data_IF_885216059789
#
_entry.id   IF_885216059789
#
_cell.length_a   1.000
_cell.length_b   1.000
_cell.length_c   1.000
_cell.angle_alpha   90.00
_cell.angle_beta   90.00
_cell.angle_gamma   90.00
#
_symmetry.space_group_name_H-M   'P 1'
#
loop_
_entity.id
_entity.type
_entity.pdbx_description
1 polymer ?
#
# COMPACT_ATOMS: atom_id res chain seq x y z
N UNK A 1 -44.64 -24.47 21.50
CA UNK A 1 -43.91 -23.44 21.48
C UNK A 1 -44.65 -22.56 19.92
N UNK A 2 -45.05 -21.54 20.26
CA UNK A 2 -46.01 -20.67 19.15
C UNK A 2 -45.06 -20.30 17.53
N UNK A 3 -45.76 -21.13 16.46
CA UNK A 3 -44.79 -20.55 15.17
C UNK A 3 -44.34 -19.09 14.95
N UNK A 4 -45.30 -18.23 15.81
CA UNK A 4 -45.07 -17.16 15.67
C UNK A 4 -43.54 -16.38 16.51
N UNK A 5 -43.40 -16.94 17.37
CA UNK A 5 -41.94 -17.08 18.53
C UNK A 5 -40.91 -17.28 17.56
N UNK A 6 -41.15 -18.51 16.98
CA UNK A 6 -39.87 -18.93 16.66
C UNK A 6 -39.48 -18.02 15.25
N UNK A 7 -40.44 -17.32 14.21
CA UNK A 7 -40.03 -17.07 13.09
C UNK A 7 -40.11 -15.37 13.48
N UNK A 8 -40.13 -14.59 14.66
CA UNK A 8 -39.35 -13.82 15.28
C UNK A 8 -37.96 -13.46 15.51
N UNK A 9 -37.66 -14.78 16.32
CA UNK A 9 -36.36 -15.17 16.82
C UNK A 9 -35.20 -15.69 15.65
N UNK A 10 -35.81 -15.94 14.82
CA UNK A 10 -35.02 -16.14 13.38
C UNK A 10 -34.47 -15.44 12.90
N UNK A 11 -35.64 -14.36 12.42
CA UNK A 11 -35.36 -12.88 11.66
C UNK A 11 -34.75 -11.95 12.51
N UNK A 12 -34.82 -12.13 13.69
CA UNK A 12 -33.76 -10.83 14.42
C UNK A 12 -32.31 -11.85 14.57
N UNK A 13 -31.95 -13.49 14.64
CA UNK A 13 -30.92 -13.58 14.42
C UNK A 13 -30.05 -13.55 12.75
N UNK A 14 -30.96 -13.21 12.06
CA UNK A 14 -30.40 -13.19 10.57
C UNK A 14 -30.03 -11.39 10.60
N UNK A 15 -30.97 -11.23 11.13
CA UNK A 15 -30.69 -9.29 10.81
C UNK A 15 -29.17 -9.12 12.03
N UNK A 16 -29.22 -9.83 13.31
CA UNK A 16 -27.87 -9.17 13.75
C UNK A 16 -27.04 -10.26 12.90
N UNK A 17 -26.82 -11.17 12.46
CA UNK A 17 -25.94 -11.38 11.94
C UNK A 17 -25.39 -10.55 10.54
N UNK A 18 -26.20 -10.41 9.81
CA UNK A 18 -25.95 -9.44 8.71
C UNK A 18 -25.84 -7.65 9.20
N UNK A 19 -25.83 -7.88 10.20
CA UNK A 19 -25.26 -6.35 10.95
C UNK A 19 -23.76 -6.49 11.46
N UNK A 20 -23.79 -8.07 12.16
CA UNK A 20 -22.49 -8.03 12.67
C UNK A 20 -21.36 -8.37 11.20
N UNK A 21 -21.84 -9.22 10.18
CA UNK A 21 -21.32 -8.94 8.72
C UNK A 21 -20.83 -7.81 8.27
N UNK A 22 -21.68 -7.05 8.22
CA UNK A 22 -21.38 -5.30 7.34
C UNK A 22 -20.90 -4.39 8.39
N UNK A 23 -21.06 -4.81 9.88
CA UNK A 23 -19.82 -4.03 11.06
C UNK A 23 -18.38 -4.52 10.51
N UNK A 24 -18.41 -5.85 10.30
CA UNK A 24 -17.14 -6.74 10.22
C UNK A 24 -16.55 -6.21 8.67
N UNK A 25 -17.22 -5.49 7.97
CA UNK A 25 -16.74 -5.71 6.29
C UNK A 25 -16.69 -3.77 6.53
N UNK A 26 -17.42 -3.04 7.29
CA UNK A 26 -16.80 -1.79 7.39
C UNK A 26 -15.53 -1.45 8.08
N UNK A 27 -15.51 -2.28 9.22
CA UNK A 27 -13.81 -2.32 10.26
C UNK A 27 -13.02 -2.91 9.45
N UNK A 28 -13.15 -3.67 8.15
CA UNK A 28 -11.76 -3.99 7.53
C UNK A 28 -11.80 -3.02 6.41
N UNK A 29 -12.69 -2.25 5.49
CA UNK A 29 -12.57 -1.33 5.30
C UNK A 29 -11.88 0.07 6.00
N UNK A 30 -12.47 0.48 7.06
CA UNK A 30 -12.12 1.36 8.15
C UNK A 30 -10.19 0.80 8.34
N UNK A 31 -9.71 0.05 8.71
CA UNK A 31 -8.76 -0.41 8.90
C UNK A 31 -7.51 -0.54 8.43
N UNK A 32 -8.12 -0.38 7.05
CA UNK A 32 -6.59 -0.40 6.01
C UNK A 32 -6.00 0.92 6.41
N UNK A 33 -5.39 1.48 7.04
CA UNK A 33 -4.48 2.64 7.16
C UNK A 33 -4.58 2.96 5.49
N UNK A 34 -5.55 4.22 5.44
CA UNK A 34 -5.18 5.49 4.19
C UNK A 34 -4.21 5.54 4.13
N UNK A 35 -3.79 5.38 2.78
CA UNK A 35 -2.45 5.76 2.02
C UNK A 35 -2.21 6.66 2.19
N UNK A 36 -1.47 7.87 3.26
CA UNK A 36 -1.18 9.50 3.21
C UNK A 36 -0.98 10.34 2.19
N UNK A 37 -0.89 11.24 1.58
CA UNK A 37 -0.64 12.05 0.59
C UNK A 37 0.91 11.96 1.25
N UNK A 38 1.18 12.05 2.18
CA UNK A 38 2.76 12.18 2.01
C UNK A 38 3.56 10.96 1.85
N UNK A 39 2.98 9.57 1.05
CA UNK A 39 3.10 8.33 0.83
C UNK A 39 2.93 8.69 -0.36
N UNK A 40 2.18 9.31 -0.96
CA UNK A 40 2.27 9.86 -2.43
C UNK A 40 2.99 10.06 -3.37
N UNK A 41 3.07 11.39 -2.55
CA UNK A 41 4.01 12.99 -2.93
C UNK A 41 5.71 11.99 -2.76
N UNK A 42 5.95 10.90 -1.63
CA UNK A 42 7.21 10.68 -1.61
C UNK A 42 7.60 9.58 -2.95
N UNK A 43 6.89 8.56 -2.78
CA UNK A 43 6.52 7.75 -4.29
C UNK A 43 6.97 8.14 -5.48
N UNK A 44 6.17 9.23 -5.91
CA UNK A 44 5.92 10.31 -7.09
C UNK A 44 7.64 10.44 -7.06
N UNK A 45 8.19 11.49 -6.45
CA UNK A 45 9.54 12.10 -6.03
C UNK A 45 10.74 10.88 -6.78
N UNK A 46 10.42 9.94 -5.94
CA UNK A 46 11.51 8.75 -6.26
C UNK A 46 11.35 8.02 -7.72
N UNK A 47 10.01 7.71 -8.20
CA UNK A 47 9.83 6.86 -9.17
C UNK A 47 9.77 8.05 -10.77
N UNK A 48 9.18 9.12 -10.27
CA UNK A 48 8.71 10.73 -11.61
C UNK A 48 7.06 9.73 -11.70
N UNK A 49 6.55 11.12 -12.50
CA UNK A 49 5.51 10.56 -13.27
C UNK A 49 5.50 10.84 -15.17
N UNK A 50 4.22 10.90 -15.14
CA UNK A 50 4.16 10.74 -16.48
C UNK A 50 2.59 11.17 -16.96
N UNK A 51 2.02 11.96 -16.77
CA UNK A 51 0.32 12.60 -17.23
C UNK A 51 -0.32 11.96 -18.53
N UNK A 52 0.65 11.36 -19.69
CA UNK A 52 0.60 10.67 -21.02
C UNK A 52 1.07 9.16 -20.82
N UNK A 53 0.57 8.31 -21.63
CA UNK A 53 1.13 6.99 -21.77
C UNK A 53 2.62 7.31 -22.19
N UNK A 54 3.04 6.30 -22.35
CA UNK A 54 4.63 6.27 -22.69
C UNK A 54 5.33 4.56 -23.14
N UNK A 55 6.00 3.76 -23.70
CA UNK A 55 6.60 2.89 -23.62
C UNK A 55 7.43 3.03 -22.45
N UNK A 56 7.70 1.87 -21.51
CA UNK A 56 8.83 1.98 -20.55
C UNK A 56 9.79 1.23 -21.11
N UNK A 57 11.27 0.98 -20.61
CA UNK A 57 12.68 0.13 -20.87
C UNK A 57 12.02 -1.38 -21.82
N UNK A 58 10.94 -1.47 -21.32
CA UNK A 58 10.52 -3.42 -22.11
C UNK A 58 9.55 -2.65 -22.99
N UNK A 59 9.24 -1.54 -23.42
CA UNK A 59 8.43 -1.47 -24.55
C UNK A 59 6.34 -1.80 -24.18
N UNK A 60 6.70 -1.88 -22.74
CA UNK A 60 4.90 -1.86 -22.63
C UNK A 60 4.21 -0.83 -21.79
N UNK A 61 3.43 -0.39 -22.86
CA UNK A 61 2.25 1.15 -22.23
C UNK A 61 2.31 1.26 -20.84
N UNK A 62 2.33 2.57 -20.31
CA UNK A 62 2.59 3.16 -19.31
C UNK A 62 2.06 4.15 -18.68
N UNK A 63 1.88 4.79 -17.97
CA UNK A 63 1.25 5.93 -17.51
C UNK A 63 1.79 6.72 -16.09
N UNK A 64 1.38 7.65 -15.58
CA UNK A 64 1.60 7.92 -14.25
C UNK A 64 2.78 7.65 -13.32
N UNK A 65 2.72 7.39 -12.50
CA UNK A 65 3.72 6.90 -11.63
C UNK A 65 4.27 5.21 -11.74
N UNK A 66 4.17 4.96 -13.05
CA UNK A 66 4.82 3.35 -13.56
C UNK A 66 3.80 2.62 -13.85
N UNK A 67 2.20 3.19 -13.62
CA UNK A 67 1.40 2.02 -14.16
C UNK A 67 1.37 1.23 -15.30
N UNK A 68 1.42 0.66 -15.28
CA UNK A 68 1.17 -0.57 -16.53
C UNK A 68 -0.70 -0.88 -17.21
N UNK A 69 -0.82 0.39 -18.22
CA UNK A 69 -1.79 0.08 -19.05
C UNK A 69 -2.48 -1.59 -19.10
N UNK A 70 -3.47 -1.80 -18.69
CA UNK A 70 -3.95 -3.34 -19.00
C UNK A 70 -4.90 -2.96 -20.00
N UNK A 71 -5.16 -4.36 -20.71
CA UNK A 71 -6.10 -4.48 -21.74
C UNK A 71 -7.95 -3.74 -21.25
N UNK A 72 -7.69 -3.90 -19.86
CA UNK A 72 -9.15 -3.53 -19.24
C UNK A 72 -9.09 -1.95 -19.52
N UNK A 73 -7.99 -1.42 -19.44
CA UNK A 73 -8.28 0.22 -19.32
C UNK A 73 -7.55 0.49 -20.49
N UNK A 74 -8.41 0.32 -21.90
CA UNK A 74 -8.09 1.37 -22.97
C UNK A 74 -8.43 2.92 -23.14
N UNK A 75 -9.01 3.26 -22.03
CA UNK A 75 -8.74 4.83 -21.79
C UNK A 75 -7.55 5.39 -21.84
N UNK A 76 -6.71 4.96 -20.98
CA UNK A 76 -5.65 5.61 -20.39
C UNK A 76 -4.72 5.59 -21.42
N UNK A 77 -4.66 4.71 -22.88
CA UNK A 77 -3.93 4.58 -24.16
C UNK A 77 -3.60 6.30 -24.51
N UNK A 78 -4.79 6.79 -24.58
CA UNK A 78 -4.78 8.31 -25.29
C UNK A 78 -5.32 9.39 -24.29
N UNK A 79 -5.26 8.99 -22.89
CA UNK A 79 -5.62 9.85 -21.71
C UNK A 79 -4.32 10.82 -21.48
N UNK A 80 -5.03 11.97 -21.27
CA UNK A 80 -3.77 12.88 -20.27
C UNK A 80 -4.65 13.13 -18.79
N UNK A 81 -3.95 12.65 -17.96
CA UNK A 81 -4.34 12.69 -16.44
C UNK A 81 -4.13 14.24 -15.90
N UNK A 82 -4.98 14.67 -14.99
CA UNK A 82 -4.51 15.44 -14.23
C UNK A 82 -3.47 14.99 -12.88
N UNK A 83 -2.72 15.92 -12.43
CA UNK A 83 -1.79 15.67 -11.16
C UNK A 83 -2.52 14.65 -10.05
N UNK A 84 -3.93 15.05 -9.63
CA UNK A 84 -4.88 14.41 -8.90
C UNK A 84 -4.89 12.96 -9.68
N UNK A 85 -5.19 13.04 -10.52
CA UNK A 85 -5.88 11.64 -11.54
C UNK A 85 -4.36 10.48 -11.35
N UNK A 86 -3.00 11.16 -11.34
CA UNK A 86 -2.19 10.26 -11.11
C UNK A 86 -2.25 9.84 -10.07
N UNK A 87 -2.12 10.48 -9.14
CA UNK A 87 -1.77 10.12 -7.43
C UNK A 87 -3.32 9.15 -7.12
N UNK A 88 -4.77 9.34 -7.57
CA UNK A 88 -5.58 8.50 -7.40
C UNK A 88 -5.25 7.04 -8.04
N UNK A 89 -4.41 7.01 -9.09
CA UNK A 89 -4.08 5.95 -9.78
C UNK A 89 -2.98 4.79 -9.00
N UNK A 90 -1.97 6.21 -8.65
CA UNK A 90 -0.72 5.52 -7.23
C UNK A 90 -1.25 5.04 -6.38
N UNK A 91 -2.55 5.34 -5.34
CA UNK A 91 -2.89 5.00 -4.63
C UNK A 91 -3.61 3.84 -5.27
N UNK A 92 -4.56 3.74 -6.23
CA UNK A 92 -5.43 2.08 -6.35
C UNK A 92 -3.89 0.99 -6.53
N UNK A 93 -3.02 1.52 -7.31
CA UNK A 93 -1.59 0.58 -7.27
C UNK A 93 -0.74 0.37 -6.20
N UNK A 94 -1.21 1.02 -4.70
CA UNK A 94 -0.67 0.89 -3.74
C UNK A 94 -1.30 0.01 -2.88
N UNK A 95 -2.16 -0.52 -3.52
CA UNK A 95 -3.02 -1.17 -2.34
C UNK A 95 -2.05 -2.39 -1.83
N UNK A 96 -1.70 -3.40 -3.10
CA UNK A 96 -0.65 -4.64 -2.35
C UNK A 96 0.26 -4.17 -1.40
N UNK A 97 0.78 -2.74 -1.50
CA UNK A 97 1.56 -2.97 -0.60
C UNK A 97 1.00 -2.28 0.84
N UNK A 98 -0.39 -1.60 0.96
CA UNK A 98 -0.66 -1.48 2.33
C UNK A 98 -1.06 -2.93 2.87
N UNK A 99 -1.74 -3.69 2.17
CA UNK A 99 -1.88 -5.12 2.75
C UNK A 99 -0.95 -5.78 2.92
N UNK A 100 0.23 -6.03 1.88
CA UNK A 100 1.69 -6.50 2.73
C UNK A 100 2.34 -5.65 3.64
N UNK A 101 2.58 -4.66 4.12
CA UNK A 101 3.00 -3.79 5.43
C UNK A 101 1.64 -3.94 6.67
N UNK A 102 0.58 -3.71 6.30
CA UNK A 102 0.12 -4.07 7.68
C UNK A 102 -0.51 -5.48 7.96
N UNK A 103 -0.10 -6.50 7.20
CA UNK A 103 -0.41 -7.88 7.07
C UNK A 103 0.48 -8.45 8.12
N UNK A 104 2.22 -7.46 7.53
CA UNK A 104 3.45 -8.42 8.37
C UNK A 104 3.91 -7.36 9.16
N UNK A 105 3.26 -6.07 9.54
CA UNK A 105 3.81 -5.45 11.02
C UNK A 105 3.02 -5.83 12.07
N UNK A 106 3.24 -5.81 13.19
CA UNK A 106 2.68 -6.45 14.39
C UNK A 106 2.63 -5.62 15.29
N UNK A 107 3.45 -4.24 15.11
CA UNK A 107 3.74 -3.33 16.23
C UNK A 107 3.18 -1.72 15.85
N UNK A 108 2.55 -0.99 16.75
CA UNK A 108 2.56 0.32 16.40
C UNK A 108 3.26 1.01 15.87
N UNK A 109 3.22 1.73 14.53
CA UNK A 109 3.96 2.62 13.70
C UNK A 109 3.35 3.83 13.29
N UNK A 110 4.43 4.80 13.19
CA UNK A 110 4.18 6.31 12.99
C UNK A 110 4.06 6.15 11.50
N UNK A 111 3.36 7.64 10.79
CA UNK A 111 2.87 7.52 9.72
C UNK A 111 4.10 7.75 8.96
N UNK A 112 5.51 8.71 9.29
CA UNK A 112 6.62 8.49 8.48
C UNK A 112 7.03 7.05 8.43
N UNK A 113 7.27 6.29 9.60
CA UNK A 113 7.74 5.18 9.07
C UNK A 113 6.51 3.64 8.27
N UNK A 114 5.69 4.25 8.18
CA UNK A 114 4.72 3.49 7.17
C UNK A 114 4.94 4.18 5.41
N UNK A 115 5.29 5.62 5.68
CA UNK A 115 5.59 6.00 4.25
C UNK A 115 6.97 5.24 3.88
N UNK A 116 7.78 5.61 4.81
CA UNK A 116 9.14 4.62 4.64
C UNK A 116 8.91 3.01 3.72
N UNK A 117 7.60 2.55 4.66
CA UNK A 117 7.71 0.72 4.27
C UNK A 117 7.20 0.67 2.68
N UNK A 118 5.95 1.56 2.81
CA UNK A 118 5.49 1.52 1.55
C UNK A 118 6.17 1.78 0.71
N UNK A 119 7.04 2.86 0.73
CA UNK A 119 8.23 3.18 -0.54
C UNK A 119 9.21 1.77 -0.48
N UNK A 120 9.65 0.99 0.20
CA UNK A 120 10.37 0.63 0.70
C UNK A 120 9.65 -1.31 -0.37
N UNK A 121 8.70 -1.39 -0.15
CA UNK A 121 7.54 -2.26 -0.39
C UNK A 121 7.07 -2.28 -2.23
N UNK A 122 7.05 -1.50 -2.37
CA UNK A 122 6.68 -0.92 -3.70
C UNK A 122 7.46 -1.35 -4.55
N UNK A 123 8.97 -0.58 -3.79
CA UNK A 123 10.06 -1.09 -5.00
C UNK A 123 10.76 -2.15 -4.96
N UNK A 124 10.77 -3.07 -3.65
CA UNK A 124 11.33 -4.33 -3.58
C UNK A 124 10.38 -5.52 -3.82
N UNK A 125 9.03 -4.77 -3.93
CA UNK A 125 7.87 -6.35 -4.01
C UNK A 125 7.46 -6.92 -3.14
N UNK A 126 6.44 -7.30 -3.33
CA UNK A 126 5.87 -7.89 -1.95
C UNK A 126 6.34 -8.76 -1.25
N UNK A 127 6.57 -10.01 -1.91
CA UNK A 127 7.28 -11.29 -1.29
C UNK A 127 8.91 -10.92 -0.49
N UNK A 128 9.80 -10.12 -1.08
CA UNK A 128 10.81 -9.59 -0.87
C UNK A 128 10.44 -9.21 0.28
N UNK A 129 9.79 -7.97 0.41
CA UNK A 129 9.33 -7.02 1.48
C UNK A 129 8.45 -7.98 3.02
N UNK A 130 8.02 -9.13 2.55
CA UNK A 130 7.29 -10.12 3.99
C UNK A 130 8.55 -10.33 4.23
N UNK A 131 9.71 -11.18 3.76
CA UNK A 131 10.82 -11.80 3.96
C UNK A 131 11.72 -11.26 4.67
N UNK A 132 11.60 -9.89 4.36
CA UNK A 132 12.73 -9.27 4.86
C UNK A 132 13.57 -8.97 6.36
N UNK A 133 15.21 -8.81 5.95
CA UNK A 133 15.05 -7.80 7.52
C UNK A 133 14.16 -6.99 8.57
N UNK A 134 13.66 -6.08 7.51
CA UNK A 134 13.17 -4.78 8.23
C UNK A 134 12.30 -5.59 8.66
N UNK A 135 11.11 -5.87 8.20
CA UNK A 135 9.73 -6.75 8.93
C UNK A 135 10.27 -7.40 10.26
N UNK A 136 10.83 -8.17 9.99
CA UNK A 136 11.50 -8.88 11.00
C UNK A 136 12.11 -8.14 12.64
N UNK A 137 12.76 -7.27 11.90
CA UNK A 137 13.05 -6.30 13.11
C UNK A 137 12.13 -5.29 13.91
N UNK A 138 11.38 -5.06 12.85
CA UNK A 138 9.89 -4.02 13.03
C UNK A 138 9.08 -5.17 14.28
N UNK A 139 8.93 -6.17 14.19
CA UNK A 139 7.75 -6.91 14.83
C UNK A 139 8.81 -7.79 16.04
N UNK A 140 10.56 -7.53 16.21
CA UNK A 140 10.85 -7.67 17.27
C UNK A 140 11.42 -6.66 18.29
N UNK A 141 10.40 -5.46 17.69
CA UNK A 141 10.60 -3.98 18.25
C UNK A 141 12.09 -3.03 18.38
N UNK A 142 12.74 -4.10 17.31
CA UNK A 142 13.92 -2.94 16.66
C UNK A 142 13.98 -1.97 16.04
N UNK A 143 13.58 -0.84 16.26
CA UNK A 143 13.27 0.28 15.20
C UNK A 143 14.59 0.58 14.59
N UNK A 144 15.45 0.80 15.24
CA UNK A 144 16.84 1.42 14.63
C UNK A 144 17.40 0.22 13.98
N UNK A 145 17.63 -1.51 14.47
CA UNK A 145 17.65 -1.96 13.32
C UNK A 145 17.11 -2.27 12.10
N UNK A 146 15.74 -2.22 12.06
CA UNK A 146 14.96 -2.25 10.88
C UNK A 146 15.27 -0.99 9.93
N UNK A 147 15.36 0.41 10.62
CA UNK A 147 15.98 1.28 9.65
C UNK A 147 17.32 0.64 8.80
N UNK A 148 18.29 0.35 9.84
CA UNK A 148 19.16 -0.01 9.37
C UNK A 148 19.63 -1.11 8.25
N UNK A 149 18.21 -2.33 8.33
CA UNK A 149 18.00 -3.11 7.13
C UNK A 149 17.37 -2.28 5.97
N UNK A 150 16.84 -1.40 5.98
CA UNK A 150 16.53 -0.81 4.63
C UNK A 150 17.52 -0.54 4.13
N UNK A 151 18.88 -0.26 4.57
CA UNK A 151 20.41 -0.06 3.48
C UNK A 151 20.91 -1.17 2.94
N UNK A 152 19.80 -2.47 2.95
CA UNK A 152 20.55 -3.79 2.55
C UNK A 152 19.93 -3.94 1.06
N UNK A 153 19.22 -2.99 1.05
CA UNK A 153 18.43 -3.41 -0.26
C UNK A 153 18.88 -2.41 -1.37
N UNK A 154 19.83 -2.32 -1.31
CA UNK A 154 21.06 -0.86 -2.18
C UNK A 154 21.15 -1.23 -4.17
N UNK A 155 20.96 -2.58 -4.07
CA UNK A 155 21.27 -3.15 -5.26
C UNK A 155 19.93 -2.69 -6.56
N UNK A 156 20.21 -2.27 -7.78
CA UNK A 156 21.60 -1.95 -8.28
C UNK A 156 21.77 -0.65 -7.11
N UNK A 157 23.49 0.29 -7.59
CA UNK A 157 23.81 1.06 -6.75
C UNK A 157 22.90 2.65 -7.20
N UNK A 158 22.67 2.54 -7.97
CA UNK A 158 21.39 3.79 -8.08
C UNK A 158 20.77 4.13 -6.76
N UNK A 159 19.97 2.70 -6.54
CA UNK A 159 19.19 2.63 -5.06
C UNK A 159 19.68 3.30 -3.76
N UNK A 160 20.87 3.28 -3.48
CA UNK A 160 21.59 3.83 -2.54
C UNK A 160 20.72 5.03 -1.81
N UNK A 161 20.85 5.94 -2.80
CA UNK A 161 20.11 7.27 -2.04
C UNK A 161 18.67 7.26 -1.90
N UNK A 162 18.02 6.37 -2.38
CA UNK A 162 16.58 5.97 -1.90
C UNK A 162 16.56 5.36 -0.56
N UNK A 163 17.32 4.28 -0.82
CA UNK A 163 17.68 3.40 0.62
C UNK A 163 17.69 4.94 1.97
N UNK A 164 19.07 5.25 1.69
CA UNK A 164 19.18 6.84 2.89
C UNK A 164 18.19 7.56 2.95
N UNK A 165 17.31 7.72 1.92
CA UNK A 165 16.01 8.83 2.33
C UNK A 165 14.75 8.12 3.00
N UNK A 166 14.49 6.89 2.55
CA UNK A 166 13.62 6.18 3.60
C UNK A 166 14.06 5.48 4.38
N UNK A 167 15.42 5.51 5.21
CA UNK A 167 15.63 5.48 5.91
C UNK A 167 15.42 6.73 7.06
N UNK A 168 16.00 7.93 6.61
CA UNK A 168 15.93 9.17 7.72
C UNK A 168 14.34 9.46 7.76
N UNK A 169 13.41 8.91 6.87
CA UNK A 169 12.03 9.14 7.09
C UNK A 169 11.42 8.17 7.66
N UNK A 170 12.07 6.91 7.66
CA UNK A 170 12.01 5.88 8.81
C UNK A 170 11.84 6.14 10.39
N UNK A 171 13.00 6.84 10.76
CA UNK A 171 13.65 7.58 12.06
C UNK A 171 13.19 9.10 12.13
N UNK A 172 12.78 9.60 11.14
CA UNK A 172 11.60 10.99 12.18
C UNK A 172 12.60 12.40 11.43
N UNK A 173 13.37 11.78 10.68
CA UNK A 173 14.93 12.99 9.91
C UNK A 173 14.72 13.67 9.15
#
# INVERSE_FOLDING_TARGET
MNKKIVAVVLWCIGVFAAIHLTNQFTHIEENIMAIADSTLDFITKEEGFRNRAYKDSKGLLTIGVGHLIKDSEPHLVNATLTDEQVKDLLKSDLRWCSEAVESSVKVPLTQAQYDALYSLCFNIGETNFRKSTVVKKINENDLKGAADAILMWNKPEVLVNRRKRERAMFLGA
#
